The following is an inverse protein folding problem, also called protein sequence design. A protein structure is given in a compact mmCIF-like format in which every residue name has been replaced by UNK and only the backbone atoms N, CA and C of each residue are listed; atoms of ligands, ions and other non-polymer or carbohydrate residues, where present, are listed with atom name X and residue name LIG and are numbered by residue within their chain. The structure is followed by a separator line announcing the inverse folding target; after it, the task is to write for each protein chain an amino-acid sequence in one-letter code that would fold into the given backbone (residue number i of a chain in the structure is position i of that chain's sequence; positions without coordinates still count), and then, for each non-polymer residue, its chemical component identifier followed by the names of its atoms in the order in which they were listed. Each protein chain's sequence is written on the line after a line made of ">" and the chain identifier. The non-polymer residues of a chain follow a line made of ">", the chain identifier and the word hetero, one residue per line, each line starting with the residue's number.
data_IF_036481478613
#
_entry.id   IF_036481478613
#
_cell.length_a   1.000
_cell.length_b   1.000
_cell.length_c   1.000
_cell.angle_alpha   90.00
_cell.angle_beta   90.00
_cell.angle_gamma   90.00
#
_symmetry.space_group_name_H-M   'P 1'
#
loop_
_entity.id
_entity.type
_entity.pdbx_description
1 polymer ?
#
# COMPACT_ATOMS: atom_id res chain seq x y z
N UNK A 1 -26.48 10.10 -1.98
CA UNK A 1 -25.31 9.48 -0.54
C UNK A 1 -25.41 8.00 -0.41
N UNK A 2 -24.16 7.35 -0.85
CA UNK A 2 -24.16 6.25 -0.84
C UNK A 2 -23.67 5.18 0.72
N UNK A 3 -24.05 5.11 1.59
CA UNK A 3 -23.74 4.55 2.89
C UNK A 3 -23.60 3.65 2.56
N UNK A 4 -22.02 3.01 2.79
CA UNK A 4 -21.61 1.24 3.20
C UNK A 4 -21.83 1.12 4.87
N UNK A 5 -22.16 -0.36 5.00
CA UNK A 5 -22.25 -0.77 7.06
C UNK A 5 -20.97 -1.33 6.57
N UNK A 6 -19.82 -0.82 6.84
CA UNK A 6 -18.34 -1.41 7.76
C UNK A 6 -18.76 -2.12 8.87
N UNK A 7 -18.62 -3.53 8.55
CA UNK A 7 -18.50 -4.21 10.24
C UNK A 7 -17.74 -4.38 10.79
N UNK A 8 -16.94 -3.32 11.86
CA UNK A 8 -15.88 -3.87 12.56
C UNK A 8 -15.66 -5.45 13.53
N UNK A 9 -15.13 -6.00 13.32
CA UNK A 9 -15.05 -7.32 14.26
C UNK A 9 -13.65 -6.96 14.57
N UNK A 10 -14.06 -7.43 16.37
CA UNK A 10 -12.66 -8.28 17.29
C UNK A 10 -12.55 -9.92 17.32
N UNK A 11 -11.59 -10.31 17.30
CA UNK A 11 -11.16 -11.87 17.26
C UNK A 11 -10.73 -11.66 18.95
N UNK A 12 -11.48 -11.69 19.71
CA UNK A 12 -10.60 -12.23 20.95
C UNK A 12 -10.05 -13.30 21.41
N UNK A 13 -9.24 -13.38 22.23
CA UNK A 13 -8.33 -14.85 22.69
C UNK A 13 -9.24 -15.95 22.86
N UNK A 14 -10.32 -15.84 23.69
CA UNK A 14 -10.84 -16.97 24.09
C UNK A 14 -12.11 -17.10 23.25
N UNK A 15 -12.07 -18.66 22.56
CA UNK A 15 -12.72 -19.15 22.14
C UNK A 15 -14.48 -18.77 21.07
N UNK A 16 -13.30 -18.09 20.38
CA UNK A 16 -13.92 -18.07 19.11
C UNK A 16 -15.18 -17.04 18.62
N UNK A 17 -15.48 -16.55 20.15
CA UNK A 17 -17.03 -15.51 20.05
C UNK A 17 -16.95 -14.71 19.35
N UNK A 18 -17.56 -14.40 18.16
CA UNK A 18 -17.11 -13.01 17.52
C UNK A 18 -18.24 -12.10 18.08
N UNK A 19 -17.98 -10.94 18.95
CA UNK A 19 -18.61 -10.06 19.29
C UNK A 19 -18.65 -8.32 18.88
N UNK A 20 -19.82 -8.30 17.60
CA UNK A 20 -19.74 -6.81 17.01
C UNK A 20 -19.74 -5.45 18.38
N UNK A 21 -18.83 -4.89 17.91
CA UNK A 21 -18.22 -3.63 18.89
C UNK A 21 -19.27 -2.58 18.76
N UNK A 22 -19.20 -2.34 17.98
CA UNK A 22 -20.59 -1.02 17.50
C UNK A 22 -20.76 -1.07 16.02
N UNK A 23 -22.01 -0.82 15.50
CA UNK A 23 -22.60 -0.77 14.58
C UNK A 23 -22.22 1.07 13.79
N UNK A 24 -21.24 1.62 13.56
CA UNK A 24 -20.91 2.87 13.61
C UNK A 24 -21.62 3.15 11.80
N UNK A 25 -22.71 4.08 11.64
CA UNK A 25 -22.72 4.95 10.39
C UNK A 25 -21.44 5.60 10.03
N UNK A 26 -20.89 5.07 8.89
CA UNK A 26 -19.87 5.59 8.14
C UNK A 26 -20.05 6.38 7.49
N UNK A 27 -19.92 7.32 7.28
CA UNK A 27 -20.24 8.69 5.61
C UNK A 27 -19.13 8.54 5.32
N UNK A 28 -19.36 7.56 4.12
CA UNK A 28 -18.11 7.00 2.88
C UNK A 28 -17.97 7.75 2.45
N UNK A 29 -18.69 9.10 1.99
CA UNK A 29 -18.57 10.31 1.26
C UNK A 29 -17.35 11.39 1.74
N UNK A 30 -17.53 11.58 3.03
CA UNK A 30 -16.68 12.40 3.81
C UNK A 30 -15.10 11.89 4.50
N UNK A 31 -15.21 10.50 4.56
CA UNK A 31 -14.10 9.57 4.43
C UNK A 31 -13.32 9.42 3.52
N UNK A 32 -13.96 9.62 1.75
CA UNK A 32 -12.96 9.78 0.79
C UNK A 32 -12.37 11.16 0.80
N UNK A 33 -13.28 12.36 1.17
CA UNK A 33 -12.93 13.11 1.03
C UNK A 33 -11.73 13.79 2.22
N UNK A 34 -11.75 13.46 3.08
CA UNK A 34 -10.73 13.51 3.99
C UNK A 34 -9.21 12.77 3.63
N UNK A 35 -9.47 11.02 3.42
CA UNK A 35 -8.35 10.46 2.92
C UNK A 35 -7.87 11.47 1.60
N UNK A 36 -8.49 11.48 0.60
CA UNK A 36 -8.47 12.89 -0.36
C UNK A 36 -7.51 13.79 -0.30
N UNK A 37 -7.96 14.68 1.15
CA UNK A 37 -7.28 15.69 1.57
C UNK A 37 -5.92 15.84 2.50
N UNK A 38 -6.08 14.37 2.95
CA UNK A 38 -4.35 13.98 3.99
C UNK A 38 -3.58 13.58 2.39
N UNK A 39 -3.78 12.75 1.44
CA UNK A 39 -3.30 12.38 0.24
C UNK A 39 -2.79 13.45 -0.66
N UNK A 40 -3.49 14.88 -0.55
CA UNK A 40 -2.98 16.01 -1.20
C UNK A 40 -1.98 16.70 -0.16
N UNK A 41 -2.16 16.98 1.01
CA UNK A 41 -1.27 17.30 1.85
C UNK A 41 0.21 16.61 1.74
N UNK A 42 0.39 15.00 2.26
CA UNK A 42 1.44 13.93 1.88
C UNK A 42 2.14 14.46 0.66
N UNK A 43 1.61 14.06 -0.57
CA UNK A 43 2.37 14.93 -1.89
C UNK A 43 3.30 15.93 -1.61
N UNK A 44 2.43 17.36 -1.30
CA UNK A 44 3.74 18.48 -0.80
C UNK A 44 4.43 18.02 -0.06
N UNK A 45 4.76 17.33 1.11
CA UNK A 45 5.36 17.00 1.53
C UNK A 45 6.93 15.91 1.01
N UNK A 46 6.00 15.32 0.42
CA UNK A 46 7.02 14.10 -0.45
C UNK A 46 7.76 14.75 -1.20
N UNK A 47 7.06 16.20 -1.66
CA UNK A 47 7.60 16.66 -2.91
C UNK A 47 8.82 17.23 -2.54
N UNK A 48 8.60 18.37 -0.92
CA UNK A 48 9.77 19.06 -0.29
C UNK A 48 11.30 17.62 0.05
N UNK A 49 10.87 16.68 -0.32
CA UNK A 49 11.81 15.49 0.24
C UNK A 49 12.79 14.76 -0.38
N UNK A 50 11.74 14.35 -1.71
CA UNK A 50 12.45 13.85 -2.72
C UNK A 50 13.35 14.94 -3.87
N UNK A 51 14.54 15.72 -3.89
CA UNK A 51 14.99 16.52 -4.13
C UNK A 51 16.30 16.05 -4.75
N UNK A 52 15.83 14.92 -5.72
CA UNK A 52 16.81 14.33 -6.55
C UNK A 52 16.48 15.42 -8.45
N UNK A 53 17.75 15.54 -8.50
CA UNK A 53 17.23 16.26 -10.06
C UNK A 53 16.52 15.11 -11.41
N UNK A 54 15.69 14.20 -11.22
CA UNK A 54 15.47 13.89 -12.21
C UNK A 54 14.24 12.83 -12.29
N UNK A 55 13.45 12.79 -10.50
CA UNK A 55 12.11 12.86 -9.98
C UNK A 55 11.66 14.49 -9.39
N UNK A 56 11.44 15.23 -10.56
CA UNK A 56 11.75 17.19 -10.39
C UNK A 56 10.48 17.19 -10.54
N UNK A 57 9.26 16.75 -10.75
CA UNK A 57 7.90 16.94 -11.54
C UNK A 57 6.79 16.10 -10.15
N UNK A 58 5.89 16.71 -9.73
CA UNK A 58 4.67 16.10 -9.11
C UNK A 58 4.29 15.19 -9.91
N UNK A 59 4.63 15.34 -11.79
CA UNK A 59 3.77 14.23 -12.57
C UNK A 59 4.73 12.93 -12.59
N UNK A 60 5.85 12.58 -12.90
CA UNK A 60 7.12 11.94 -12.59
C UNK A 60 6.50 11.02 -11.75
N UNK A 61 6.26 11.42 -10.66
CA UNK A 61 5.83 10.54 -9.35
C UNK A 61 4.34 10.38 -9.24
N UNK A 62 3.77 10.42 -10.04
CA UNK A 62 1.81 10.22 -10.41
C UNK A 62 2.03 8.78 -11.54
N UNK A 63 3.15 9.24 -12.39
CA UNK A 63 3.15 8.62 -13.63
C UNK A 63 3.65 7.27 -13.35
N UNK A 64 5.19 7.18 -12.52
CA UNK A 64 5.79 6.29 -11.95
C UNK A 64 4.83 5.38 -10.41
N UNK A 65 3.86 5.90 -9.56
CA UNK A 65 2.98 5.53 -8.99
C UNK A 65 1.89 4.53 -10.25
N UNK A 66 1.47 4.97 -10.74
CA UNK A 66 0.23 4.85 -11.65
C UNK A 66 1.34 3.35 -12.45
N UNK A 67 1.88 2.90 -13.01
CA UNK A 67 2.65 2.32 -13.60
C UNK A 67 3.00 0.90 -12.61
N UNK A 68 3.57 1.44 -11.41
CA UNK A 68 3.70 0.53 -10.28
C UNK A 68 2.13 -0.07 -9.72
N UNK A 69 1.78 0.51 -9.49
CA UNK A 69 0.04 0.13 -9.24
C UNK A 69 -0.31 -0.66 -10.42
N UNK A 70 -0.55 -0.66 -11.55
CA UNK A 70 -0.80 -1.64 -12.19
C UNK A 70 0.31 -2.95 -12.25
N UNK A 71 1.79 -2.78 -12.59
CA UNK A 71 2.03 -3.89 -12.49
C UNK A 71 2.12 -4.71 -11.11
N UNK A 72 2.10 -4.31 -9.91
CA UNK A 72 2.12 -5.19 -9.22
C UNK A 72 0.20 -5.37 -8.80
N UNK A 73 -0.69 -5.18 -9.33
CA UNK A 73 -2.05 -5.38 -9.45
C UNK A 73 -2.27 -6.37 -10.85
N UNK A 74 -1.58 -6.26 -11.46
CA UNK A 74 -1.30 -7.21 -12.95
C UNK A 74 -0.43 -8.83 -11.93
N UNK A 75 0.93 -8.52 -11.75
CA UNK A 75 1.46 -9.60 -11.14
C UNK A 75 0.81 -10.53 -10.24
N UNK A 76 -0.28 -9.46 -9.28
CA UNK A 76 -1.07 -10.31 -7.64
C UNK A 76 -2.16 -11.34 -8.48
N UNK A 77 -2.63 -10.64 -9.80
CA UNK A 77 -4.28 -11.03 -10.23
C UNK A 77 -3.20 -12.45 -11.25
N UNK A 78 -2.10 -12.34 -11.61
CA UNK A 78 -1.88 -13.65 -12.14
C UNK A 78 -0.56 -14.83 -11.65
N UNK A 79 -0.92 -14.38 -10.37
CA UNK A 79 -0.16 -15.24 -9.43
C UNK A 79 -0.04 -16.74 -9.74
N UNK A 80 -1.12 -17.47 -9.13
CA UNK A 80 -1.76 -18.63 -9.82
C UNK A 80 -1.92 -18.69 -11.04
N UNK A 81 -2.18 -18.02 -11.78
CA UNK A 81 -3.17 -18.70 -13.22
C UNK A 81 -1.64 -18.44 -14.69
N UNK A 82 -0.77 -17.46 -14.26
CA UNK A 82 0.51 -17.47 -14.94
C UNK A 82 1.46 -18.30 -15.04
N UNK A 83 1.46 -19.72 -15.71
CA UNK A 83 2.34 -20.88 -15.41
C UNK A 83 3.50 -20.32 -16.01
N UNK A 84 3.63 -19.26 -17.04
CA UNK A 84 4.80 -19.29 -17.92
C UNK A 84 5.60 -18.73 -16.99
N UNK A 85 5.17 -17.21 -16.10
CA UNK A 85 6.18 -16.54 -14.87
C UNK A 85 6.10 -17.24 -13.93
N UNK A 86 5.74 -18.57 -13.28
CA UNK A 86 6.10 -19.22 -12.66
C UNK A 86 6.40 -18.47 -11.56
N UNK A 87 5.52 -17.95 -10.86
CA UNK A 87 5.43 -17.17 -10.05
C UNK A 87 5.52 -17.43 -8.45
N UNK A 88 4.80 -18.41 -8.48
CA UNK A 88 5.04 -19.40 -7.07
C UNK A 88 6.66 -19.94 -6.51
N UNK A 89 7.04 -20.17 -7.87
CA UNK A 89 8.45 -21.26 -8.11
C UNK A 89 9.55 -20.36 -7.73
N UNK A 90 9.35 -19.05 -8.14
CA UNK A 90 10.23 -17.61 -8.08
C UNK A 90 10.39 -16.99 -6.75
N UNK A 91 9.26 -17.25 -6.06
CA UNK A 91 9.09 -17.01 -4.45
C UNK A 91 8.50 -18.26 -3.77
N UNK A 92 9.01 -19.27 -3.09
CA UNK A 92 8.40 -20.23 -2.70
C UNK A 92 7.92 -19.70 -1.26
N UNK A 93 6.49 -19.95 -1.17
CA UNK A 93 5.95 -19.90 0.15
C UNK A 93 6.16 -20.81 1.40
N UNK A 94 6.02 -20.59 2.38
CA UNK A 94 5.58 -21.72 3.53
C UNK A 94 4.15 -22.47 2.49
N UNK A 95 3.60 -23.75 3.27
CA UNK A 95 3.35 -24.67 2.54
C UNK A 95 1.78 -24.34 3.19
N UNK A 96 1.76 -23.73 4.21
CA UNK A 96 0.48 -23.20 4.84
C UNK A 96 0.02 -21.61 4.29
N UNK A 97 1.16 -20.84 3.98
CA UNK A 97 0.76 -19.29 3.76
C UNK A 97 0.08 -19.16 1.86
N UNK A 98 0.82 -20.38 1.46
CA UNK A 98 0.26 -20.77 0.18
C UNK A 98 -0.86 -21.38 0.33
N UNK A 99 -1.44 -22.28 0.36
CA UNK A 99 -2.81 -22.50 1.19
C UNK A 99 -3.72 -21.24 1.34
N UNK A 100 -3.33 -20.79 2.77
CA UNK A 100 -4.16 -19.59 2.82
C UNK A 100 -4.31 -18.83 1.15
N UNK A 101 -3.20 -18.46 0.46
CA UNK A 101 -3.31 -17.31 -0.57
C UNK A 101 -4.58 -17.94 -1.38
N UNK A 102 -4.48 -19.08 -2.18
CA UNK A 102 -5.26 -20.03 -2.95
C UNK A 102 -6.24 -20.29 -2.35
N UNK A 103 -6.62 -20.36 -1.02
CA UNK A 103 -7.76 -20.35 -0.58
C UNK A 103 -8.62 -18.68 -1.05
N UNK A 104 -7.87 -18.05 -0.79
CA UNK A 104 -8.49 -16.44 -0.59
C UNK A 104 -8.52 -16.09 -1.99
N UNK A 105 -7.72 -16.30 -3.32
CA UNK A 105 -7.77 -16.31 -4.61
C UNK A 105 -9.52 -17.10 -4.93
N UNK A 106 -9.58 -18.39 -4.22
CA UNK A 106 -11.48 -19.18 -4.89
C UNK A 106 -12.00 -18.46 -3.50
N UNK A 107 -12.21 -17.99 -3.07
CA UNK A 107 -13.19 -16.59 -2.29
C UNK A 107 -13.34 -15.00 -3.24
N UNK A 108 -11.86 -14.80 -3.68
CA UNK A 108 -12.32 -13.85 -4.77
C UNK A 108 -12.97 -14.45 -6.15
N UNK A 109 -12.53 -15.20 -7.36
CA UNK A 109 -13.57 -16.14 -7.81
C UNK A 109 -14.67 -16.30 -7.92
N UNK A 110 -15.25 -16.65 -6.63
CA UNK A 110 -16.11 -16.80 -6.35
C UNK A 110 -17.22 -15.87 -6.11
N UNK A 111 -16.68 -14.67 -5.96
CA UNK A 111 -17.73 -13.29 -5.50
C UNK A 111 -18.11 -12.68 -4.14
N UNK A 112 -16.98 -13.82 -3.29
CA UNK A 112 -16.94 -13.69 -1.42
C UNK A 112 -16.15 -11.97 -1.04
N UNK A 113 -14.78 -12.41 -1.84
CA UNK A 113 -13.77 -11.25 -1.79
C UNK A 113 -13.70 -10.33 -3.20
N UNK A 114 -13.13 -8.96 -2.90
CA UNK A 114 -13.27 -7.83 -3.79
C UNK A 114 -12.09 -8.33 -4.51
N UNK A 115 -11.64 -8.33 -5.56
CA UNK A 115 -10.42 -8.34 -6.86
C UNK A 115 -9.54 -7.15 -6.08
N UNK A 116 -8.42 -7.84 -5.94
CA UNK A 116 -6.81 -7.14 -5.49
C UNK A 116 -6.83 -5.85 -5.94
N UNK A 117 -7.27 -5.54 -7.36
CA UNK A 117 -7.71 -4.31 -7.98
C UNK A 117 -8.12 -3.19 -7.06
N UNK A 118 -9.56 -3.71 -5.79
CA UNK A 118 -10.40 -3.12 -5.55
C UNK A 118 -9.88 -2.95 -4.18
N UNK A 119 -8.95 -3.33 -3.63
CA UNK A 119 -8.57 -4.12 -1.82
C UNK A 119 -7.11 -3.62 -1.84
N UNK A 120 -6.74 -2.65 -2.83
CA UNK A 120 -5.14 -2.72 -2.60
C UNK A 120 -4.79 -2.06 -1.19
N UNK A 121 -3.78 -2.73 -0.60
CA UNK A 121 -3.28 -2.47 0.82
C UNK A 121 -2.44 -1.10 0.65
N UNK A 122 -1.61 -0.42 1.73
CA UNK A 122 -0.64 0.29 1.48
C UNK A 122 0.86 -0.24 1.59
N UNK A 123 1.14 0.77 0.19
CA UNK A 123 2.63 -0.02 0.04
C UNK A 123 3.56 1.33 -0.25
N UNK A 124 5.13 0.75 -0.12
CA UNK A 124 6.47 1.71 -0.53
C UNK A 124 7.12 1.09 -1.41
N UNK A 125 7.19 1.72 -2.32
CA UNK A 125 8.19 0.93 -3.17
C UNK A 125 9.60 2.36 -2.92
N UNK A 126 11.10 1.17 -2.44
CA UNK A 126 12.24 1.52 -2.20
C UNK A 126 12.69 1.92 -3.33
N UNK A 127 13.90 2.82 -3.60
CA UNK A 127 14.94 3.26 -4.21
C UNK A 127 15.86 3.53 -4.51
N UNK A 128 17.17 2.96 -5.32
CA UNK A 128 18.13 3.35 -5.00
C UNK A 128 18.82 4.46 -5.79
N UNK A 129 19.34 5.28 -5.90
CA UNK A 129 19.91 6.25 -6.90
C UNK A 129 21.49 5.64 -7.15
N UNK A 130 21.16 5.39 -8.48
CA UNK A 130 22.99 5.45 -8.94
C UNK A 130 23.25 5.96 -9.34
N UNK A 131 24.71 5.97 -8.94
CA UNK A 131 25.68 7.52 -9.62
C UNK A 131 25.98 6.52 -10.83
N UNK A 132 25.92 6.36 -11.28
CA UNK A 132 26.99 5.88 -12.93
C UNK A 132 27.95 6.98 -13.58
N UNK A 133 28.40 8.15 -12.57
CA UNK A 133 29.19 9.00 -13.40
C UNK A 133 28.98 9.68 -14.22
N UNK A 134 27.91 9.49 -15.02
CA UNK A 134 26.78 9.92 -16.34
C UNK A 134 26.40 11.57 -15.29
N UNK A 135 25.77 12.29 -16.15
CA UNK A 135 25.18 12.98 -15.19
C UNK A 135 23.34 12.21 -15.29
N UNK A 136 23.04 11.53 -15.18
CA UNK A 136 21.76 11.12 -15.01
C UNK A 136 21.80 9.74 -13.89
N UNK A 137 21.04 10.61 -13.28
CA UNK A 137 20.69 10.09 -11.93
C UNK A 137 19.38 8.77 -12.63
N UNK A 138 20.33 7.05 -12.59
CA UNK A 138 19.00 5.80 -12.53
C UNK A 138 18.78 5.38 -11.15
N UNK A 139 17.22 5.59 -11.53
CA UNK A 139 16.14 5.18 -10.23
C UNK A 139 16.01 3.92 -10.78
N UNK A 140 16.82 2.70 -9.79
CA UNK A 140 16.60 1.61 -9.52
C UNK A 140 15.61 1.05 -8.31
N UNK A 141 14.42 0.33 -8.92
CA UNK A 141 14.06 0.00 -7.77
C UNK A 141 14.00 -1.16 -6.77
N UNK A 142 14.25 -1.55 -5.46
CA UNK A 142 14.92 -2.29 -4.87
C UNK A 142 14.09 -3.20 -4.10
N UNK A 143 12.76 -2.47 -3.54
CA UNK A 143 12.13 -3.54 -2.92
C UNK A 143 10.36 -2.87 -3.02
N UNK A 144 9.61 -3.59 -2.69
CA UNK A 144 8.09 -3.05 -3.13
C UNK A 144 7.62 -3.81 -1.69
N UNK A 145 7.52 -3.11 -0.11
CA UNK A 145 7.09 -3.46 0.89
C UNK A 145 5.37 -3.23 1.19
N UNK A 146 4.92 -4.07 1.22
CA UNK A 146 3.26 -4.08 1.41
C UNK A 146 2.63 -4.42 2.75
N UNK A 147 3.19 -4.94 3.49
CA UNK A 147 3.25 -5.28 4.67
C UNK A 147 3.26 -4.38 6.19
N UNK A 148 3.62 -3.02 5.95
CA UNK A 148 3.29 -2.08 7.06
C UNK A 148 4.35 -0.88 6.22
N UNK A 149 3.60 -0.02 5.57
CA UNK A 149 3.53 1.04 4.67
C UNK A 149 4.61 2.46 5.39
N UNK A 150 4.38 1.87 6.77
CA UNK A 150 4.67 3.53 7.99
C UNK A 150 6.22 3.71 8.33
N UNK A 151 6.90 4.74 7.54
CA UNK A 151 7.89 5.13 7.99
C UNK A 151 8.10 6.71 7.96
N UNK A 152 7.18 7.79 6.89
CA UNK A 152 7.23 8.85 6.86
C UNK A 152 6.85 9.70 8.30
N UNK A 153 6.12 9.53 9.13
CA UNK A 153 5.50 10.14 10.38
C UNK A 153 6.54 10.12 11.48
N UNK A 154 7.67 9.55 11.28
CA UNK A 154 8.73 9.15 12.55
C UNK A 154 9.91 10.63 12.25
N UNK A 155 10.03 11.27 11.24
CA UNK A 155 11.19 12.21 10.93
C UNK A 155 10.49 13.45 11.29
N UNK A 156 9.02 13.72 11.28
CA UNK A 156 8.19 14.81 11.84
C UNK A 156 8.10 15.25 13.05
N UNK A 157 7.36 14.33 13.66
CA UNK A 157 6.98 14.14 15.05
C UNK A 157 8.25 14.80 15.87
N UNK A 158 9.03 13.54 15.78
CA UNK A 158 10.51 13.82 16.34
C UNK A 158 11.37 14.86 16.59
N UNK A 159 10.85 15.59 15.30
CA UNK A 159 11.89 17.20 15.01
C UNK A 159 11.19 18.38 15.85
N UNK A 160 9.61 17.86 16.56
CA UNK A 160 9.26 19.20 16.90
C UNK A 160 9.30 19.23 18.55
N UNK A 161 10.04 18.59 18.77
CA UNK A 161 10.48 18.69 20.22
C UNK A 161 11.90 19.09 20.33
N UNK A 162 11.97 20.29 20.42
CA UNK A 162 12.93 21.09 21.11
C UNK A 162 12.57 22.07 21.84
N UNK A 163 12.65 21.88 23.43
CA UNK A 163 12.47 22.60 24.56
C UNK A 163 12.80 23.93 23.97
N UNK A 164 11.98 24.79 24.06
CA UNK A 164 12.36 26.19 24.27
C UNK A 164 12.86 26.96 25.77
N UNK A 165 14.44 26.56 26.04
CA UNK A 165 14.68 27.38 26.90
C UNK A 165 14.91 28.95 27.28
N UNK A 166 13.85 29.29 27.90
CA UNK A 166 14.05 30.50 28.31
C UNK A 166 14.45 30.51 29.65
#
# INVERSE_FOLDING_TARGET
>A
MQTEQLTQVHLGDDHGETRPISQQNFDVASFSSEEARFQEKLLNLYALQISGPRLRTRQDLKDLHEALTAAITDVVQRWWSDKDARFPERMPLEDKEEELLQWIEGQVMIGNLPQFSRCRGSWRPDFLVEDNGEREENYCITEINARFSFNGLCTRLMAKRQPTRA
#
